data_IF_474344187110
#
_entry.id   IF_474344187110
#
_cell.length_a   1.000
_cell.length_b   1.000
_cell.length_c   1.000
_cell.angle_alpha   90.00
_cell.angle_beta   90.00
_cell.angle_gamma   90.00
#
_symmetry.space_group_name_H-M   'P 1'
#
loop_
_entity.id
_entity.type
_entity.pdbx_description
1 polymer ?
#
# COMPACT_ATOMS: atom_id res chain seq x y z
N UNK A 1 -13.73 44.84 30.08
CA UNK A 1 -14.47 44.21 28.83
C UNK A 1 -13.95 43.46 28.16
N UNK A 2 -14.49 42.68 27.73
CA UNK A 2 -14.11 41.15 26.85
C UNK A 2 -13.06 41.76 25.76
N UNK A 3 -12.22 41.11 25.54
CA UNK A 3 -11.72 41.17 23.62
C UNK A 3 -11.83 40.13 23.77
N UNK A 4 -12.58 39.53 22.52
CA UNK A 4 -13.20 38.26 22.61
C UNK A 4 -11.90 37.89 21.30
N UNK A 5 -11.17 37.06 22.04
CA UNK A 5 -9.63 36.25 20.95
C UNK A 5 -10.33 35.58 19.29
N UNK A 6 -10.09 36.62 18.66
CA UNK A 6 -10.48 35.96 17.29
C UNK A 6 -9.32 34.43 16.87
N UNK A 7 -9.97 33.36 17.28
CA UNK A 7 -9.01 32.17 16.78
C UNK A 7 -9.35 32.09 15.32
N UNK A 8 -8.51 32.36 14.78
CA UNK A 8 -8.53 31.77 13.00
C UNK A 8 -8.10 30.69 13.12
N UNK A 9 -8.56 29.50 12.66
CA UNK A 9 -8.30 28.28 12.08
C UNK A 9 -7.60 28.57 10.77
N UNK A 10 -6.17 28.71 10.33
CA UNK A 10 -5.51 28.69 9.02
C UNK A 10 -5.93 27.28 8.36
N UNK A 11 -5.77 27.06 7.42
CA UNK A 11 -6.17 25.82 6.40
C UNK A 11 -4.68 25.09 6.89
N UNK A 12 -5.22 23.87 8.16
CA UNK A 12 -4.43 22.78 8.07
C UNK A 12 -3.62 22.74 7.27
N UNK A 13 -2.38 22.30 8.01
CA UNK A 13 -0.80 21.94 7.60
C UNK A 13 -0.66 20.79 7.99
N UNK A 14 -1.49 19.74 6.67
CA UNK A 14 -1.15 18.55 7.13
C UNK A 14 0.07 18.87 5.86
N UNK A 15 1.11 17.90 6.15
CA UNK A 15 2.33 18.06 5.44
C UNK A 15 2.07 16.91 4.78
N UNK A 16 1.35 16.95 3.68
CA UNK A 16 1.49 15.94 2.16
C UNK A 16 1.90 17.27 1.52
N UNK A 17 3.32 16.72 0.53
CA UNK A 17 3.93 17.55 -0.28
C UNK A 17 2.92 17.11 -1.57
N UNK A 18 2.32 17.94 -2.27
CA UNK A 18 1.61 17.23 -3.33
C UNK A 18 2.80 17.37 -4.37
N UNK A 19 3.05 15.56 -4.78
CA UNK A 19 4.00 15.40 -5.29
C UNK A 19 3.09 14.89 -6.70
N UNK A 20 3.28 15.66 -7.29
CA UNK A 20 2.52 15.60 -9.38
C UNK A 20 3.89 14.91 -9.68
N UNK A 21 3.80 13.46 -9.80
CA UNK A 21 4.58 13.10 -11.11
C UNK A 21 4.21 12.88 -12.36
N UNK A 22 4.65 13.85 -13.16
CA UNK A 22 4.58 14.21 -14.54
C UNK A 22 5.37 13.37 -15.38
N UNK A 23 6.22 12.81 -15.31
CA UNK A 23 7.37 11.49 -16.07
C UNK A 23 7.81 10.43 -15.21
N UNK A 24 6.57 10.03 -14.28
CA UNK A 24 6.59 8.63 -13.76
C UNK A 24 6.91 7.50 -14.68
N UNK A 25 7.97 6.74 -14.75
CA UNK A 25 7.87 5.79 -15.29
C UNK A 25 7.29 4.52 -14.58
N UNK A 26 6.24 3.48 -15.34
CA UNK A 26 4.91 2.89 -14.64
C UNK A 26 5.95 2.50 -13.31
N UNK A 27 6.94 1.60 -13.47
CA UNK A 27 7.47 1.51 -12.23
C UNK A 27 7.49 1.75 -11.18
N UNK A 28 8.01 3.29 -11.30
CA UNK A 28 8.19 4.20 -10.04
C UNK A 28 6.34 4.60 -9.50
N UNK A 29 5.22 4.10 -9.73
CA UNK A 29 3.85 4.74 -9.19
C UNK A 29 3.79 3.35 -8.75
N UNK A 30 3.99 2.03 -8.72
CA UNK A 30 4.07 0.79 -7.97
C UNK A 30 4.63 0.82 -6.75
N UNK A 31 6.08 1.90 -7.04
CA UNK A 31 6.99 1.87 -5.66
C UNK A 31 6.27 3.08 -4.86
N UNK A 32 5.43 3.81 -5.26
CA UNK A 32 4.73 4.76 -4.74
C UNK A 32 3.54 4.25 -3.68
N UNK A 33 3.00 3.51 -4.32
CA UNK A 33 1.92 2.80 -4.03
C UNK A 33 1.73 0.99 -3.70
N UNK A 34 2.41 0.38 -2.92
CA UNK A 34 2.67 -0.82 -2.64
C UNK A 34 1.25 -2.26 -3.03
N UNK A 35 -0.43 -1.57 -2.60
CA UNK A 35 -1.14 -1.73 -2.18
C UNK A 35 -1.50 -2.69 -3.77
N UNK A 36 -1.99 -3.58 -3.78
CA UNK A 36 -2.30 -4.10 -4.98
C UNK A 36 -3.70 -4.75 -4.72
N UNK A 37 -4.37 -6.18 -5.33
CA UNK A 37 -5.74 -6.52 -4.42
C UNK A 37 -5.87 -6.15 -3.12
N UNK A 38 -7.29 -6.39 -2.63
CA UNK A 38 -7.47 -6.25 -1.01
C UNK A 38 -6.59 -7.30 -0.38
N UNK A 39 -5.71 -6.80 0.64
CA UNK A 39 -4.94 -7.27 1.70
C UNK A 39 -3.51 -7.86 1.01
N UNK A 40 -3.54 -7.63 -0.14
CA UNK A 40 -1.91 -7.45 -0.86
C UNK A 40 -1.09 -6.56 -0.91
N UNK A 41 0.37 -6.83 -0.54
CA UNK A 41 1.25 -5.62 -0.77
C UNK A 41 2.83 -6.01 -1.36
N UNK A 42 2.78 -5.63 -1.91
CA UNK A 42 3.37 -5.82 -3.09
C UNK A 42 5.29 -5.87 -2.69
N UNK A 43 6.05 -6.69 -2.56
CA UNK A 43 7.27 -6.45 -2.27
C UNK A 43 8.38 -6.27 -3.00
N UNK A 44 8.93 -5.23 -3.28
CA UNK A 44 9.29 -4.99 -4.81
C UNK A 44 10.96 -5.72 -4.51
N UNK A 45 11.34 -5.80 -3.96
CA UNK A 45 12.59 -6.62 -3.65
C UNK A 45 12.15 -8.01 -4.19
N UNK A 46 11.58 -8.78 -4.27
CA UNK A 46 11.29 -9.99 -4.80
C UNK A 46 10.12 -10.03 -6.28
N UNK A 47 9.32 -8.78 -6.32
CA UNK A 47 8.10 -8.96 -7.10
C UNK A 47 7.15 -10.13 -6.80
N UNK A 48 6.64 -10.34 -5.60
CA UNK A 48 5.93 -11.05 -4.89
C UNK A 48 4.93 -10.21 -4.26
N UNK A 49 3.78 -10.96 -4.40
CA UNK A 49 2.76 -9.97 -3.24
C UNK A 49 2.54 -10.78 -1.82
N UNK A 50 3.07 -9.87 -1.18
CA UNK A 50 2.72 -10.38 0.46
C UNK A 50 0.83 -10.47 0.62
N UNK A 51 0.30 -11.62 1.11
CA UNK A 51 -0.91 -11.59 1.63
C UNK A 51 -0.90 -12.57 3.47
N UNK A 52 -0.91 -12.08 4.28
CA UNK A 52 -1.12 -12.28 5.54
C UNK A 52 0.11 -13.28 5.86
N UNK A 53 -0.03 -14.33 5.46
CA UNK A 53 1.27 -15.44 5.58
C UNK A 53 1.88 -16.35 4.49
N UNK A 54 1.59 -15.88 3.19
CA UNK A 54 1.51 -16.56 1.73
C UNK A 54 1.89 -15.10 1.00
N UNK A 55 3.04 -16.15 -0.06
CA UNK A 55 3.26 -14.59 -1.26
C UNK A 55 2.78 -15.02 -2.06
N UNK A 56 2.14 -14.42 -3.17
CA UNK A 56 1.44 -14.71 -4.16
C UNK A 56 2.55 -13.78 -5.46
N UNK A 57 2.32 -15.16 -6.11
CA UNK A 57 3.74 -14.95 -7.67
C UNK A 57 3.05 -14.36 -8.48
N UNK A 58 2.16 -13.17 -8.93
CA UNK A 58 2.08 -12.62 -9.64
C UNK A 58 2.36 -13.09 -11.10
N UNK A 59 2.79 -13.73 -12.06
CA UNK A 59 3.52 -14.18 -13.14
C UNK A 59 2.80 -15.47 -13.42
N UNK A 60 3.00 -16.26 -12.42
CA UNK A 60 2.37 -17.62 -12.11
C UNK A 60 1.06 -17.87 -11.79
N UNK A 61 0.07 -16.72 -11.71
CA UNK A 61 -1.05 -16.52 -10.76
C UNK A 61 -1.03 -17.57 -9.87
N UNK A 62 -0.14 -18.18 -8.93
CA UNK A 62 -0.82 -18.84 -7.94
C UNK A 62 0.45 -18.52 -6.21
N UNK A 63 -0.11 -19.18 -5.25
CA UNK A 63 0.60 -19.07 -4.47
C UNK A 63 2.26 -19.66 -4.12
N UNK A 64 3.14 -19.25 -3.74
CA UNK A 64 4.50 -19.69 -3.75
C UNK A 64 4.82 -21.04 -2.74
N UNK A 65 3.16 -21.14 -1.99
CA UNK A 65 3.42 -22.00 -1.05
C UNK A 65 2.00 -22.61 -1.02
N UNK A 66 1.96 -23.87 -0.41
CA UNK A 66 0.89 -24.43 -0.22
C UNK A 66 -0.12 -23.68 0.62
N UNK A 67 -1.58 -24.07 1.31
CA UNK A 67 -2.15 -23.69 1.84
C UNK A 67 -1.86 -24.01 2.99
N UNK A 68 -2.03 -23.19 4.22
CA UNK A 68 -1.59 -24.28 5.84
C UNK A 68 -3.13 -24.90 6.12
N UNK A 69 -3.91 -24.03 5.67
CA UNK A 69 -5.22 -24.85 6.19
C UNK A 69 -5.49 -26.52 6.02
N UNK A 70 -4.96 -26.89 4.62
CA UNK A 70 -4.89 -27.94 3.85
C UNK A 70 -5.08 -29.02 4.70
N UNK A 71 -6.10 -29.68 5.51
CA UNK A 71 -6.72 -30.72 5.99
C UNK A 71 -6.59 -31.74 4.54
N UNK A 72 -5.24 -32.70 5.21
CA UNK A 72 -5.15 -34.12 4.56
C UNK A 72 -6.64 -34.94 4.73
N UNK A 73 -7.06 -35.59 3.70
CA UNK A 73 -7.58 -36.44 3.89
C UNK A 73 -7.40 -37.84 4.50
N UNK A 74 -7.86 -38.49 5.59
CA UNK A 74 -7.27 -39.96 5.93
C UNK A 74 -8.01 -40.56 5.52
#
# INVERSE_FOLDING_TARGET
MRHVGSWRVERGDYWVENVTVSWAQPETVSLLCPIRFQGQWEDAESGLYYNRFRYYEPFAAQYASPDPIVISPT
#
